data_IF_936330017355
#
_entry.id   IF_936330017355
#
_cell.length_a   1.000
_cell.length_b   1.000
_cell.length_c   1.000
_cell.angle_alpha   90.00
_cell.angle_beta   90.00
_cell.angle_gamma   90.00
#
_symmetry.space_group_name_H-M   'P 1'
#
loop_
_entity.id
_entity.type
_entity.pdbx_description
1 polymer ?
#
# COMPACT_ATOMS: atom_id res chain seq x y z
N UNK A 1 2.97 -9.76 23.20
CA UNK A 1 1.47 -8.38 22.93
C UNK A 1 2.62 -7.74 21.40
N UNK A 2 3.53 -7.67 21.07
CA UNK A 2 4.02 -6.66 20.11
C UNK A 2 4.13 -7.49 18.93
N UNK A 3 4.63 -9.10 19.00
CA UNK A 3 4.52 -10.02 17.87
C UNK A 3 2.98 -9.79 17.26
N UNK A 4 1.73 -10.07 18.13
CA UNK A 4 0.62 -10.33 17.78
C UNK A 4 0.10 -9.18 16.91
N UNK A 5 0.57 -7.92 17.05
CA UNK A 5 0.08 -7.03 16.88
C UNK A 5 0.92 -6.69 15.39
N UNK A 6 2.25 -6.85 15.16
CA UNK A 6 3.16 -6.94 14.48
C UNK A 6 2.47 -7.76 13.04
N UNK A 7 1.98 -9.56 13.48
CA UNK A 7 1.32 -9.76 12.53
C UNK A 7 0.04 -9.69 12.18
N UNK A 8 -1.15 -8.75 12.83
CA UNK A 8 -1.91 -8.52 12.86
C UNK A 8 -2.18 -7.31 11.85
N UNK A 9 -1.07 -6.31 11.70
CA UNK A 9 -0.45 -5.26 10.55
C UNK A 9 -0.06 -6.04 9.37
N UNK A 10 0.93 -6.47 9.41
CA UNK A 10 1.80 -7.06 8.36
C UNK A 10 0.75 -7.89 7.27
N UNK A 11 -0.23 -8.51 7.71
CA UNK A 11 -1.20 -9.19 6.49
C UNK A 11 -2.07 -8.37 6.36
N UNK A 12 -2.71 -7.44 7.01
CA UNK A 12 -3.51 -5.95 6.49
C UNK A 12 -2.66 -5.21 5.50
N UNK A 13 -1.53 -4.87 5.66
CA UNK A 13 -0.96 -3.67 4.69
C UNK A 13 -0.54 -4.83 3.49
N UNK A 14 -0.20 -6.03 3.85
CA UNK A 14 0.19 -7.27 2.40
C UNK A 14 -1.42 -7.03 1.77
N UNK A 15 -2.31 -7.35 2.54
CA UNK A 15 -3.71 -7.56 1.71
C UNK A 15 -4.18 -6.55 1.09
N UNK A 16 -3.90 -5.18 1.61
CA UNK A 16 -3.91 -3.64 1.19
C UNK A 16 -3.28 -3.45 0.24
N UNK A 17 -1.93 -4.02 0.00
CA UNK A 17 -1.12 -3.91 -0.71
C UNK A 17 -1.35 -4.83 -2.06
N UNK A 18 -1.87 -6.02 -2.11
CA UNK A 18 -2.41 -7.25 -3.28
C UNK A 18 -3.62 -6.27 -3.53
N UNK A 19 -4.75 -5.67 -2.84
CA UNK A 19 -5.81 -5.11 -3.32
C UNK A 19 -5.45 -4.09 -4.50
N UNK A 20 -4.26 -3.05 -3.69
CA UNK A 20 -3.98 -1.84 -4.91
C UNK A 20 -3.37 -2.13 -5.71
N UNK A 21 -2.60 -3.47 -5.71
CA UNK A 21 -1.96 -4.08 -7.18
C UNK A 21 -3.05 -4.76 -7.93
N UNK A 22 -4.06 -5.50 -7.57
CA UNK A 22 -5.11 -5.85 -8.01
C UNK A 22 -5.98 -5.55 -9.10
N UNK A 23 -6.33 -4.07 -8.08
CA UNK A 23 -7.61 -2.70 -8.55
C UNK A 23 -6.86 -2.03 -9.62
N UNK A 24 -5.80 -1.90 -9.61
CA UNK A 24 -4.29 -1.03 -10.32
C UNK A 24 -4.62 -1.64 -11.91
N UNK A 25 -4.23 -3.41 -11.61
CA UNK A 25 -4.24 -4.26 -12.55
C UNK A 25 -5.51 -4.24 -13.70
N UNK A 26 -6.59 -4.20 -12.89
CA UNK A 26 -7.80 -3.99 -13.33
C UNK A 26 -8.30 -2.49 -13.56
N UNK A 27 -7.80 -1.59 -13.01
CA UNK A 27 -7.97 -0.05 -13.45
C UNK A 27 -7.79 -0.34 -14.97
N UNK A 28 -5.91 -0.17 -15.32
CA UNK A 28 -5.33 -0.37 -16.56
C UNK A 28 -5.75 -1.08 -17.42
N UNK A 29 -5.85 -2.33 -17.09
CA UNK A 29 -6.82 -3.23 -18.09
C UNK A 29 -8.03 -2.51 -18.37
N UNK A 30 -8.93 -2.25 -17.76
CA UNK A 30 -10.30 -1.60 -18.00
C UNK A 30 -9.99 -0.20 -18.81
N UNK A 31 -9.43 0.54 -18.74
CA UNK A 31 -8.65 1.57 -19.68
C UNK A 31 -8.30 1.69 -20.46
N UNK A 32 -7.45 0.28 -20.86
CA UNK A 32 -6.89 -0.28 -22.46
C UNK A 32 -8.31 -1.05 -23.18
N UNK A 33 -9.18 -0.95 -22.15
CA UNK A 33 -10.55 -1.96 -23.09
C UNK A 33 -11.28 -0.89 -22.99
N UNK A 34 -12.13 0.46 -22.41
CA UNK A 34 -12.53 1.29 -23.10
C UNK A 34 -11.90 2.43 -24.22
N UNK A 35 -11.19 2.01 -25.09
CA UNK A 35 -10.47 2.28 -26.03
C UNK A 35 -9.98 3.89 -25.88
N UNK A 36 -9.78 4.13 -24.77
CA UNK A 36 -8.82 4.84 -24.62
C UNK A 36 -7.37 4.59 -24.65
N UNK A 37 -6.55 4.85 -25.62
CA UNK A 37 -5.33 4.34 -26.28
C UNK A 37 -4.65 5.48 -24.85
N UNK A 38 -4.42 4.73 -23.78
CA UNK A 38 -3.27 4.81 -22.65
C UNK A 38 -2.02 5.48 -24.03
N UNK A 39 -1.41 6.36 -23.56
CA UNK A 39 -0.35 6.68 -24.58
C UNK A 39 1.49 5.44 -24.92
N UNK A 40 0.78 4.54 -25.00
CA UNK A 40 1.50 2.79 -24.84
C UNK A 40 2.12 2.78 -26.36
N UNK A 41 1.73 2.93 -27.27
CA UNK A 41 2.23 3.02 -28.59
C UNK A 41 3.27 4.13 -29.01
N UNK A 42 3.30 5.07 -28.81
CA UNK A 42 3.65 6.62 -28.98
C UNK A 42 5.03 6.89 -27.75
N UNK A 43 4.72 6.64 -26.56
CA UNK A 43 5.67 6.94 -25.69
C UNK A 43 6.50 5.72 -24.80
N UNK A 44 6.15 4.89 -25.64
CA UNK A 44 6.56 3.25 -25.39
C UNK A 44 7.80 2.81 -25.93
N UNK A 45 8.76 3.64 -26.33
CA UNK A 45 9.84 3.65 -27.34
C UNK A 45 11.19 3.45 -26.38
N UNK A 46 10.44 4.02 -25.00
CA UNK A 46 11.60 4.12 -23.74
C UNK A 46 11.65 3.32 -22.77
N UNK A 47 12.79 2.41 -22.31
CA UNK A 47 12.64 1.46 -21.27
C UNK A 47 12.41 2.13 -19.63
N UNK A 48 12.36 3.14 -19.49
CA UNK A 48 12.12 4.22 -18.76
C UNK A 48 10.44 4.32 -18.41
N UNK A 49 9.77 4.81 -19.45
CA UNK A 49 8.39 4.72 -19.69
C UNK A 49 7.70 3.40 -18.96
N UNK A 50 8.28 1.96 -19.20
CA UNK A 50 7.86 0.40 -18.57
C UNK A 50 7.78 0.87 -17.40
N UNK A 51 9.04 1.17 -16.55
CA UNK A 51 9.30 1.47 -15.53
C UNK A 51 8.27 2.46 -14.75
N UNK A 52 8.04 3.39 -15.18
CA UNK A 52 7.24 4.69 -14.89
C UNK A 52 5.86 4.14 -14.26
N UNK A 53 5.45 3.25 -14.82
CA UNK A 53 4.26 2.92 -14.72
C UNK A 53 3.57 2.41 -13.52
N UNK A 54 4.09 1.42 -12.88
CA UNK A 54 3.47 1.66 -10.80
C UNK A 54 4.44 2.86 -10.35
N UNK A 55 4.95 3.69 -10.54
CA UNK A 55 5.25 4.49 -10.22
C UNK A 55 3.79 5.77 -9.90
N UNK A 56 3.26 5.71 -11.24
CA UNK A 56 2.13 6.93 -11.51
C UNK A 56 0.71 6.14 -10.55
N UNK A 57 0.81 4.90 -10.68
CA UNK A 57 -0.28 3.92 -10.03
C UNK A 57 -0.30 4.63 -8.31
N UNK A 58 0.95 4.27 -7.75
CA UNK A 58 1.15 4.37 -6.25
C UNK A 58 0.85 5.99 -5.80
N UNK A 59 1.09 7.00 -6.61
CA UNK A 59 0.66 7.82 -6.41
C UNK A 59 -0.65 8.43 -6.84
N UNK A 60 -1.57 7.73 -7.67
CA UNK A 60 -3.00 7.76 -8.27
C UNK A 60 -3.36 7.43 -6.27
N UNK A 61 -2.85 6.20 -5.70
CA UNK A 61 -3.72 5.08 -5.06
C UNK A 61 -3.60 6.19 -3.78
N UNK A 62 -2.14 7.08 -3.56
CA UNK A 62 -2.40 7.87 -1.88
C UNK A 62 -3.03 8.85 -2.14
N UNK A 63 -3.02 9.57 -3.70
CA UNK A 63 -4.15 10.99 -3.53
C UNK A 63 -6.05 9.97 -3.26
N UNK A 64 -5.97 9.21 -3.89
CA UNK A 64 -7.32 8.85 -3.69
C UNK A 64 -7.61 8.35 -2.37
N UNK A 65 -6.47 7.85 -1.83
CA UNK A 65 -6.82 7.60 0.00
C UNK A 65 -6.62 8.70 0.64
N UNK A 66 -5.95 9.34 0.99
CA UNK A 66 -6.04 10.66 1.16
C UNK A 66 -6.95 11.57 0.71
N UNK A 67 -7.62 11.51 -0.51
CA UNK A 67 -8.53 12.64 -0.77
C UNK A 67 -10.01 11.84 -0.36
N UNK A 68 -9.98 10.56 0.15
CA UNK A 68 -11.02 10.04 0.64
C UNK A 68 -11.17 10.46 2.41
N UNK A 69 -10.05 10.31 2.87
CA UNK A 69 -9.80 10.49 4.26
C UNK A 69 -9.97 12.38 4.53
N UNK A 70 -9.34 13.39 3.86
CA UNK A 70 -9.75 14.65 4.23
C UNK A 70 -10.47 14.95 3.43
N UNK A 71 -11.47 14.26 2.62
CA UNK A 71 -12.66 15.02 1.75
C UNK A 71 -13.44 14.51 2.92
N UNK A 72 -13.84 13.30 2.56
CA UNK A 72 -15.15 12.45 2.90
C UNK A 72 -15.12 12.35 4.59
N UNK A 73 -13.53 12.00 5.04
CA UNK A 73 -13.43 11.58 6.53
C UNK A 73 -13.97 9.55 6.63
N UNK A 74 -13.87 9.29 5.93
CA UNK A 74 -13.84 7.87 5.09
C UNK A 74 -12.11 7.10 5.61
N UNK A 75 -11.98 6.73 6.16
CA UNK A 75 -10.96 5.94 6.50
C UNK A 75 -11.13 4.71 5.59
N UNK A 76 -10.48 4.55 4.61
CA UNK A 76 -10.76 3.38 3.88
C UNK A 76 -10.22 1.76 4.33
N UNK A 77 -8.70 2.06 4.98
CA UNK A 77 -8.17 1.34 5.52
C UNK A 77 -9.52 0.99 6.90
N UNK A 78 -9.69 1.43 7.95
CA UNK A 78 -11.07 1.08 8.72
C UNK A 78 -12.47 0.63 7.80
N UNK A 79 -12.08 0.80 6.88
CA UNK A 79 -13.35 0.36 6.43
C UNK A 79 -13.23 -1.00 6.25
N UNK A 80 -11.93 -1.21 5.55
CA UNK A 80 -11.50 -2.82 5.02
C UNK A 80 -11.43 -3.65 6.25
N UNK A 81 -10.72 -3.62 7.12
CA UNK A 81 -9.71 -3.51 8.30
C UNK A 81 -10.47 -3.52 9.89
N UNK A 82 -11.36 -2.99 10.25
CA UNK A 82 -11.89 -2.70 11.27
C UNK A 82 -12.75 -3.49 12.59
N UNK A 83 -13.20 -4.69 11.15
CA UNK A 83 -13.97 -6.02 12.72
C UNK A 83 -13.05 -6.46 13.25
N UNK A 84 -11.95 -6.67 12.90
CA UNK A 84 -10.90 -7.39 14.56
C UNK A 84 -9.99 -6.39 14.89
N UNK A 85 -9.82 -4.99 14.58
CA UNK A 85 -9.01 -4.52 15.78
C UNK A 85 -9.74 -2.95 16.04
N UNK A 86 -10.25 -3.25 17.43
CA UNK A 86 -10.87 -1.70 18.06
C UNK A 86 -9.88 -0.97 18.37
N UNK A 87 -9.64 -0.16 17.16
CA UNK A 87 -8.79 1.07 17.26
C UNK A 87 -9.08 2.34 17.77
N UNK A 88 -8.76 3.12 18.93
CA UNK A 88 -9.03 4.55 19.00
C UNK A 88 -9.37 5.56 17.24
N UNK A 89 -9.91 6.20 17.03
CA UNK A 89 -10.19 6.90 15.98
C UNK A 89 -8.48 7.56 15.24
N UNK A 90 -8.07 8.44 16.80
CA UNK A 90 -6.70 9.01 16.05
C UNK A 90 -5.75 8.00 15.52
N UNK A 91 -5.95 6.74 16.14
CA UNK A 91 -4.59 6.00 15.58
C UNK A 91 -5.06 5.07 14.52
N UNK A 92 -6.37 4.86 13.55
CA UNK A 92 -6.45 4.88 12.37
C UNK A 92 -6.12 5.97 11.34
N UNK A 93 -6.42 7.58 11.39
CA UNK A 93 -5.88 8.36 11.17
C UNK A 93 -4.06 8.39 11.05
N UNK A 94 -3.21 8.19 12.36
CA UNK A 94 -2.15 8.14 11.80
C UNK A 94 -1.85 6.56 11.25
N UNK A 95 -2.01 5.20 11.38
CA UNK A 95 -1.56 4.46 10.23
C UNK A 95 -2.18 4.62 9.23
N UNK A 96 -3.31 5.53 8.69
CA UNK A 96 -3.43 6.37 7.13
C UNK A 96 -2.38 6.27 6.55
N UNK A 97 -1.71 8.04 7.61
CA UNK A 97 -1.03 8.84 6.87
C UNK A 97 0.43 8.30 7.15
N UNK A 98 0.80 7.00 8.12
CA UNK A 98 2.01 6.18 7.95
C UNK A 98 2.31 5.25 6.34
N UNK A 99 0.95 4.86 6.25
CA UNK A 99 0.97 4.02 5.41
C UNK A 99 1.28 4.49 4.08
N UNK A 100 0.26 5.87 3.91
CA UNK A 100 0.52 6.88 2.89
C UNK A 100 1.74 6.92 2.58
N UNK A 101 2.79 7.52 3.52
CA UNK A 101 4.18 7.98 3.95
C UNK A 101 5.23 6.84 3.17
N UNK A 102 4.57 5.54 3.67
CA UNK A 102 5.18 4.18 3.02
C UNK A 102 5.34 4.38 1.63
N UNK A 103 3.39 4.27 1.01
CA UNK A 103 3.83 4.38 -0.20
C UNK A 103 4.40 5.30 -1.48
N UNK A 104 4.43 6.57 -0.88
CA UNK A 104 5.05 7.88 -1.09
C UNK A 104 6.94 7.20 -1.24
N UNK A 105 7.23 7.06 -0.36
CA UNK A 105 8.71 6.46 -0.40
C UNK A 105 9.24 5.09 -0.97
N UNK A 106 7.99 3.95 -1.64
CA UNK A 106 7.91 2.85 -2.15
C UNK A 106 7.84 3.84 -3.58
N UNK A 107 6.82 4.79 -3.78
CA UNK A 107 6.52 5.66 -5.47
C UNK A 107 8.54 6.17 -5.80
N UNK A 108 8.87 7.01 -4.99
CA UNK A 108 10.12 7.70 -5.20
C UNK A 108 11.32 6.86 -5.04
N UNK A 109 11.03 5.67 -4.23
CA UNK A 109 12.45 4.89 -4.50
C UNK A 109 12.32 3.82 -5.84
N UNK A 110 11.21 3.38 -6.11
CA UNK A 110 11.13 3.23 -7.80
C UNK A 110 11.40 4.27 -8.84
N UNK A 111 11.09 5.57 -8.82
CA UNK A 111 11.42 6.55 -9.73
C UNK A 111 12.98 6.26 -9.49
N UNK A 112 13.64 6.39 -8.41
CA UNK A 112 15.26 6.71 -8.38
C UNK A 112 15.97 4.82 -9.52
N UNK A 113 15.26 3.80 -8.87
CA UNK A 113 15.42 2.71 -9.34
C UNK A 113 15.01 2.79 -10.77
N UNK A 114 13.91 3.13 -11.70
CA UNK A 114 13.64 3.43 -12.83
C UNK A 114 14.73 4.28 -13.89
N UNK A 115 15.05 5.10 -12.90
CA UNK A 115 16.24 5.91 -13.82
C UNK A 115 17.66 5.30 -13.66
N UNK A 116 18.43 5.02 -12.62
CA UNK A 116 19.80 4.59 -12.21
C UNK A 116 19.86 2.78 -12.82
N UNK A 117 18.92 1.94 -12.57
CA UNK A 117 19.23 0.81 -12.61
C UNK A 117 19.01 0.05 -14.20
N UNK A 118 19.57 -0.59 -14.07
CA UNK A 118 19.39 -1.72 -15.47
C UNK A 118 17.65 -2.08 -15.29
N UNK A 119 17.31 -3.21 -16.48
CA UNK A 119 15.93 -3.82 -16.31
C UNK A 119 16.23 -4.96 -15.43
N UNK A 120 17.03 -5.52 -15.30
CA UNK A 120 17.08 -6.73 -14.44
C UNK A 120 17.22 -6.84 -13.32
N UNK A 121 17.72 -4.95 -12.69
CA UNK A 121 17.82 -4.86 -11.53
C UNK A 121 16.65 -4.01 -11.31
N UNK A 122 15.85 -3.74 -11.94
CA UNK A 122 14.40 -2.96 -11.85
C UNK A 122 13.71 -4.32 -10.97
N UNK A 123 13.42 -5.30 -12.20
CA UNK A 123 12.77 -6.39 -11.88
C UNK A 123 12.81 -7.59 -10.43
N UNK A 124 14.09 -7.93 -10.23
CA UNK A 124 14.67 -7.81 -9.18
C UNK A 124 14.08 -6.81 -7.32
N UNK A 125 14.29 -5.58 -7.73
CA UNK A 125 13.82 -4.81 -6.86
C UNK A 125 12.53 -4.57 -6.77
N UNK A 126 11.68 -4.71 -7.77
CA UNK A 126 10.29 -4.92 -7.54
C UNK A 126 9.40 -5.97 -7.03
N UNK A 127 10.24 -7.19 -7.39
CA UNK A 127 9.77 -8.57 -6.45
C UNK A 127 10.71 -8.35 -4.66
N UNK A 128 11.83 -8.46 -4.74
CA UNK A 128 12.54 -8.22 -3.70
C UNK A 128 12.56 -7.03 -2.87
N UNK A 129 12.56 -5.97 -3.46
CA UNK A 129 13.31 -5.43 -2.66
C UNK A 129 11.63 -3.75 -2.27
N UNK A 130 10.69 -4.25 -2.91
CA UNK A 130 9.16 -3.92 -2.19
C UNK A 130 8.56 -4.36 -1.53
N UNK A 131 8.88 -6.00 -1.12
CA UNK A 131 8.79 -7.01 -0.21
C UNK A 131 9.52 -6.46 1.20
N UNK A 132 10.90 -5.65 0.76
CA UNK A 132 11.61 -6.26 2.29
C UNK A 132 11.04 -4.81 2.45
N UNK A 133 10.82 -3.63 2.04
CA UNK A 133 11.08 -2.09 2.45
C UNK A 133 9.25 -2.42 2.98
N UNK A 134 8.26 -3.46 2.39
CA UNK A 134 7.25 -3.20 3.10
C UNK A 134 7.12 -3.98 4.49
N UNK A 135 8.37 -5.20 4.45
CA UNK A 135 7.71 -5.56 5.53
C UNK A 135 8.48 -4.71 6.95
N UNK A 136 9.81 -4.15 6.32
CA UNK A 136 10.76 -3.10 7.38
C UNK A 136 9.45 -2.22 7.94
N UNK A 137 8.78 -1.19 6.79
CA UNK A 137 7.68 -0.08 6.94
C UNK A 137 6.82 -0.49 7.81
N UNK A 138 5.90 -1.83 7.82
CA UNK A 138 5.23 -2.51 8.36
C UNK A 138 5.18 -2.26 10.14
N UNK A 139 6.73 -2.67 10.28
CA UNK A 139 7.56 -3.10 11.30
C UNK A 139 7.74 -1.82 12.02
N UNK A 140 8.16 -0.82 11.61
CA UNK A 140 8.35 0.62 11.82
C UNK A 140 6.75 1.28 12.64
N UNK A 141 5.34 0.59 11.87
CA UNK A 141 4.43 1.26 12.04
C UNK A 141 3.93 0.48 13.33
N UNK A 142 4.34 -0.59 13.23
CA UNK A 142 3.43 -1.59 14.59
C UNK A 142 4.44 -1.26 15.81
N UNK A 143 5.37 -0.72 15.31
CA UNK A 143 6.37 -0.60 16.51
C UNK A 143 5.69 0.88 17.14
N UNK A 144 5.51 2.03 16.02
CA UNK A 144 4.87 3.19 16.95
C UNK A 144 3.64 2.99 17.39
N UNK A 145 2.73 2.02 16.56
CA UNK A 145 1.48 2.08 16.71
C UNK A 145 1.08 1.23 18.26
N UNK A 146 1.75 1.01 18.67
CA UNK A 146 2.54 0.53 19.95
C UNK A 146 2.52 1.07 20.79
N UNK A 147 2.46 2.72 21.05
CA UNK A 147 2.68 3.87 21.79
C UNK A 147 1.10 4.33 21.76
N UNK A 148 0.50 4.04 20.45
CA UNK A 148 -0.55 4.47 21.08
C UNK A 148 -1.88 3.14 21.68
N UNK A 149 -2.76 3.43 22.73
CA UNK A 149 -2.39 1.97 23.25
C UNK A 149 -3.81 1.24 22.62
N UNK A 150 -3.11 0.04 22.29
CA UNK A 150 -4.05 -1.08 21.98
C UNK A 150 -4.83 -1.71 22.84
N UNK A 151 -6.00 -1.01 23.18
CA UNK A 151 -7.02 -1.80 24.16
C UNK A 151 -7.18 -3.58 23.11
N UNK A 152 -6.43 -4.40 23.76
CA UNK A 152 -7.19 -5.80 23.20
C UNK A 152 -7.41 -6.09 22.12
N UNK A 153 -7.00 -6.89 21.44
CA UNK A 153 -7.01 -7.51 20.28
C UNK A 153 -7.49 -8.46 20.87
N UNK A 154 -8.96 -8.24 20.36
CA UNK A 154 -9.81 -9.83 20.50
C UNK A 154 -9.60 -10.48 19.76
N UNK A 155 -8.43 -11.53 19.71
CA UNK A 155 -8.57 -12.86 19.39
C UNK A 155 -9.01 -13.53 20.10
N UNK A 156 -10.06 -13.60 20.15
CA UNK A 156 -11.51 -14.32 20.59
C UNK A 156 -11.66 -15.77 19.71
N UNK A 157 -10.37 -16.20 19.73
CA UNK A 157 -10.78 -17.65 18.81
C UNK A 157 -12.21 -18.10 19.87
N UNK A 158 -13.40 -18.59 18.51
CA UNK A 158 -14.34 -18.51 18.97
C UNK A 158 -14.59 -19.50 19.78
N UNK A 159 -14.62 -19.90 21.03
CA UNK A 159 -15.51 -21.38 21.75
C UNK A 159 -16.51 -21.15 21.20
N UNK A 160 -16.69 -22.27 20.60
CA UNK A 160 -18.01 -22.66 20.39
C UNK A 160 -18.53 -23.96 21.13
N UNK A 161 -19.56 -22.87 21.87
CA UNK A 161 -20.51 -24.34 22.08
C UNK A 161 -22.02 -24.72 21.21
#
# INVERSE_FOLDING_TARGET
MKNTLFIALLWRTVAAYLVLALTLIACLAGLSASGIDVPSREMAASVVFIKLKPTFAYLAFVLVVLALEFGLKVNVVRLFAGRRLNLQPSAWHEYLVELSTLLVALAVLNLLVAFTASVEAWINYRLFGQLALLLIGTFVISGRMSRFGCTRTLISFGSYK
#
